data_IF_718959328144
#
_entry.id   IF_718959328144
#
_cell.length_a   1.000
_cell.length_b   1.000
_cell.length_c   1.000
_cell.angle_alpha   90.00
_cell.angle_beta   90.00
_cell.angle_gamma   90.00
#
_symmetry.space_group_name_H-M   'P 1'
#
loop_
_entity.id
_entity.type
_entity.pdbx_description
1 polymer ?
#
# COMPACT_ATOMS: atom_id res chain seq x y z
N UNK A 1 29.37 15.90 79.84
CA UNK A 1 28.73 15.18 80.46
C UNK A 1 27.82 15.26 81.94
N UNK A 2 26.77 14.59 81.55
CA UNK A 2 25.92 14.21 82.63
C UNK A 2 25.61 16.00 82.97
N UNK A 3 23.59 15.82 83.18
CA UNK A 3 22.54 15.59 83.90
C UNK A 3 21.54 15.75 83.13
N UNK A 4 20.62 14.42 83.57
CA UNK A 4 19.50 14.30 82.80
C UNK A 4 18.86 14.70 84.20
N UNK A 5 17.39 15.73 83.50
CA UNK A 5 16.46 15.87 84.27
C UNK A 5 15.28 15.98 83.63
N UNK A 6 14.45 14.89 84.67
CA UNK A 6 13.01 14.63 84.26
C UNK A 6 11.96 16.32 84.43
N UNK A 7 10.83 16.86 83.55
CA UNK A 7 10.33 17.81 84.54
C UNK A 7 9.19 17.47 83.16
N UNK A 8 7.55 17.09 83.81
CA UNK A 8 6.35 17.04 83.49
C UNK A 8 5.59 17.79 83.20
N UNK A 9 4.67 18.01 82.21
CA UNK A 9 3.35 18.26 82.41
C UNK A 9 2.96 18.63 80.88
N UNK A 10 1.39 17.63 80.94
CA UNK A 10 0.48 18.15 80.36
C UNK A 10 0.06 18.47 78.37
N UNK A 11 -0.07 17.77 78.15
CA UNK A 11 -1.96 18.33 77.75
C UNK A 11 -2.34 17.11 76.74
N UNK A 12 -3.64 16.91 76.80
CA UNK A 12 -5.05 16.47 75.81
C UNK A 12 -4.84 14.94 75.39
N UNK A 13 -5.10 14.13 75.84
CA UNK A 13 -6.19 12.90 75.67
C UNK A 13 -7.07 13.71 74.47
N UNK A 14 -7.22 13.31 73.10
CA UNK A 14 -8.14 12.56 72.57
C UNK A 14 -8.15 11.37 71.79
N UNK A 15 -8.91 10.22 72.57
CA UNK A 15 -8.84 9.10 72.06
C UNK A 15 -10.29 9.09 70.98
N UNK A 16 -10.15 9.15 70.01
CA UNK A 16 -11.38 9.06 69.01
C UNK A 16 -12.24 7.79 68.81
N UNK A 17 -13.32 7.45 69.29
CA UNK A 17 -13.98 6.14 69.39
C UNK A 17 -14.85 6.01 67.71
N UNK A 18 -13.94 5.14 67.29
CA UNK A 18 -14.23 5.08 65.96
C UNK A 18 -15.74 4.06 65.68
N UNK A 19 -17.25 5.09 65.80
CA UNK A 19 -17.97 4.66 64.87
C UNK A 19 -18.22 3.75 63.68
N UNK A 20 -18.24 2.44 63.90
CA UNK A 20 -19.16 2.30 62.07
C UNK A 20 -20.31 2.43 62.34
N UNK A 21 -20.58 3.33 61.25
CA UNK A 21 -21.97 3.06 60.88
C UNK A 21 -22.49 2.63 59.34
N UNK A 22 -22.53 1.32 59.02
CA UNK A 22 -22.74 0.63 57.98
C UNK A 22 -23.84 0.64 57.41
N UNK A 23 -23.93 2.42 56.25
CA UNK A 23 -24.97 2.45 55.46
C UNK A 23 -25.01 1.66 54.34
N UNK A 24 -26.56 0.78 54.06
CA UNK A 24 -26.48 -0.53 53.48
C UNK A 24 -26.93 0.33 52.58
N UNK A 25 -26.01 0.53 50.92
CA UNK A 25 -26.72 0.59 49.77
C UNK A 25 -26.75 -0.33 48.89
N UNK A 26 -27.78 -1.07 48.97
CA UNK A 26 -27.94 -2.27 47.98
C UNK A 26 -27.97 -1.37 46.54
N UNK A 27 -26.98 -1.15 45.91
CA UNK A 27 -26.95 -0.62 44.19
C UNK A 27 -26.64 -2.47 43.45
N UNK A 28 -27.88 -3.09 43.93
CA UNK A 28 -27.99 -4.13 42.34
C UNK A 28 -27.86 -3.96 41.18
N UNK A 29 -27.27 -3.38 40.90
CA UNK A 29 -26.65 -3.48 39.12
C UNK A 29 -26.25 -5.17 38.66
N UNK A 30 -27.11 -5.77 38.31
CA UNK A 30 -26.82 -6.89 37.77
C UNK A 30 -25.84 -6.62 36.98
N UNK A 31 -24.64 -6.82 36.98
CA UNK A 31 -23.51 -7.36 35.58
C UNK A 31 -23.78 -8.09 35.08
N UNK A 32 -24.06 -8.07 34.09
CA UNK A 32 -24.30 -8.57 32.65
C UNK A 32 -23.12 -9.05 32.18
N UNK A 33 -21.98 -10.64 32.83
CA UNK A 33 -20.95 -10.48 32.46
C UNK A 33 -21.01 -10.19 30.83
N UNK A 34 -20.38 -9.09 30.74
CA UNK A 34 -19.88 -8.26 29.12
C UNK A 34 -18.97 -9.39 28.37
N UNK A 35 -19.41 -10.47 27.78
CA UNK A 35 -18.77 -11.58 26.95
C UNK A 35 -17.45 -10.51 26.78
N UNK A 36 -16.09 -10.75 26.32
CA UNK A 36 -15.10 -9.78 26.13
C UNK A 36 -14.86 -10.36 24.79
N UNK A 37 -15.47 -8.96 23.66
CA UNK A 37 -15.40 -9.20 22.33
C UNK A 37 -13.93 -9.82 21.44
N UNK A 38 -14.02 -10.43 20.89
CA UNK A 38 -13.10 -11.24 20.10
C UNK A 38 -12.58 -10.56 19.35
N UNK A 39 -11.02 -9.98 19.79
CA UNK A 39 -10.31 -8.94 18.67
C UNK A 39 -9.52 -9.94 17.50
N UNK A 40 -9.91 -9.38 16.28
CA UNK A 40 -8.90 -9.78 15.40
C UNK A 40 -8.47 -8.77 14.65
N UNK A 41 -7.10 -8.81 14.09
CA UNK A 41 -5.86 -8.07 13.72
C UNK A 41 -6.45 -8.46 11.80
N UNK A 42 -6.85 -7.46 10.79
CA UNK A 42 -6.77 -7.93 9.52
C UNK A 42 -5.59 -7.26 8.98
N UNK A 43 -5.19 -7.55 7.83
CA UNK A 43 -3.93 -7.00 6.78
C UNK A 43 -4.48 -6.64 5.66
N UNK A 44 -4.74 -5.57 4.95
CA UNK A 44 -4.78 -4.66 3.62
C UNK A 44 -3.77 -4.93 3.21
N UNK A 45 -3.24 -6.00 2.17
CA UNK A 45 -1.88 -5.91 1.20
C UNK A 45 -2.11 -5.08 0.12
N UNK A 46 -1.51 -4.32 -0.24
CA UNK A 46 -1.75 -3.20 -1.73
C UNK A 46 -0.29 -3.31 -2.26
N UNK A 47 -0.49 -3.90 -3.48
CA UNK A 47 0.75 -3.53 -4.30
C UNK A 47 0.24 -2.52 -5.18
N UNK A 48 1.64 -1.92 -5.28
CA UNK A 48 1.35 -0.55 -5.87
C UNK A 48 1.52 -0.57 -7.74
N UNK A 49 0.84 0.22 -8.20
CA UNK A 49 0.89 0.62 -9.84
C UNK A 49 2.96 0.37 -10.42
N UNK A 50 3.13 -0.79 -11.08
CA UNK A 50 4.38 -0.18 -12.02
C UNK A 50 4.29 0.07 -12.93
N UNK A 51 3.29 0.24 -13.86
CA UNK A 51 3.20 0.54 -14.93
C UNK A 51 2.33 1.90 -15.05
N UNK A 52 2.64 3.33 -15.63
CA UNK A 52 1.50 4.64 -15.63
C UNK A 52 0.41 3.85 -16.41
N UNK A 53 -0.63 4.53 -15.37
CA UNK A 53 -2.37 4.59 -16.35
C UNK A 53 -1.80 5.19 -18.36
N UNK A 54 -3.56 4.50 -18.58
CA UNK A 54 -3.30 4.73 -20.18
C UNK A 54 -3.76 6.29 -19.96
N UNK A 55 -3.30 6.61 -20.78
CA UNK A 55 -3.83 8.30 -21.19
C UNK A 55 -5.27 7.91 -21.87
N UNK A 56 -6.28 9.16 -21.29
CA UNK A 56 -7.54 9.25 -22.37
C UNK A 56 -7.53 10.29 -23.29
N UNK A 57 -8.12 10.31 -24.12
CA UNK A 57 -8.27 10.97 -25.49
C UNK A 57 -7.94 12.46 -25.37
N UNK A 58 -8.43 13.15 -23.97
CA UNK A 58 -8.68 14.11 -23.79
C UNK A 58 -7.45 14.44 -23.40
N UNK A 59 -6.56 13.74 -22.48
CA UNK A 59 -5.01 13.42 -22.13
C UNK A 59 -4.90 13.99 -23.23
N UNK A 60 -4.49 12.90 -24.43
CA UNK A 60 -3.57 12.42 -25.72
C UNK A 60 -3.50 13.87 -26.16
N UNK A 61 -4.83 14.40 -26.56
CA UNK A 61 -5.46 16.03 -27.16
C UNK A 61 -4.41 17.06 -26.86
N UNK A 62 -4.62 17.55 -25.21
CA UNK A 62 -4.08 18.10 -24.44
C UNK A 62 -2.43 18.02 -24.26
N UNK A 63 -1.72 16.45 -24.33
CA UNK A 63 -0.54 16.27 -23.87
C UNK A 63 0.45 16.82 -25.49
N UNK A 64 -0.18 16.84 -26.77
CA UNK A 64 -0.04 17.15 -27.86
C UNK A 64 -0.10 19.02 -28.53
N UNK A 65 -1.36 19.31 -27.87
CA UNK A 65 -1.23 21.02 -27.56
C UNK A 65 -0.32 21.22 -26.68
N UNK A 66 0.11 20.80 -25.41
CA UNK A 66 1.15 20.95 -24.73
C UNK A 66 2.58 20.88 -25.84
N UNK A 67 2.70 20.16 -25.57
CA UNK A 67 3.75 20.17 -26.52
C UNK A 67 4.55 20.84 -28.16
N UNK A 68 3.24 20.64 -28.30
CA UNK A 68 3.23 22.20 -29.55
C UNK A 68 3.79 23.69 -29.21
N UNK A 69 2.91 23.76 -27.94
CA UNK A 69 3.26 25.15 -27.68
C UNK A 69 4.63 25.50 -26.63
N UNK A 70 4.72 24.06 -26.37
CA UNK A 70 6.64 23.91 -25.72
C UNK A 70 7.41 23.93 -26.76
N UNK A 71 7.26 23.84 -28.25
CA UNK A 71 7.92 24.00 -29.45
C UNK A 71 7.68 25.29 -30.06
N UNK A 72 7.13 25.72 -30.03
CA UNK A 72 6.36 27.19 -30.77
C UNK A 72 6.97 28.42 -29.33
N UNK A 73 7.02 27.89 -28.48
CA UNK A 73 7.82 29.12 -27.40
C UNK A 73 9.29 28.30 -27.12
N UNK A 74 9.43 27.55 -27.39
CA UNK A 74 11.36 27.05 -26.79
C UNK A 74 12.36 27.95 -27.98
N UNK A 75 13.34 28.23 -27.85
CA UNK A 75 14.42 28.56 -28.57
C UNK A 75 14.99 27.66 -29.36
N UNK A 76 15.31 27.45 -30.16
CA UNK A 76 16.47 26.57 -30.92
C UNK A 76 17.31 26.05 -29.95
N UNK A 77 17.60 24.87 -29.95
CA UNK A 77 18.68 23.70 -29.43
C UNK A 77 19.85 23.71 -29.66
N UNK A 78 20.87 23.30 -29.26
CA UNK A 78 22.13 23.46 -29.64
C UNK A 78 22.37 22.21 -30.35
N UNK A 79 21.03 20.91 -31.17
CA UNK A 79 21.05 20.24 -31.45
C UNK A 79 20.41 21.12 -33.29
N UNK A 80 19.51 21.30 -33.10
CA UNK A 80 18.78 22.25 -34.24
C UNK A 80 19.81 23.42 -34.34
N UNK A 81 20.63 24.15 -34.13
CA UNK A 81 21.96 24.90 -33.95
C UNK A 81 22.73 24.56 -34.85
N UNK A 82 23.25 23.32 -34.67
CA UNK A 82 23.94 22.19 -34.92
C UNK A 82 23.61 22.04 -36.54
N UNK A 83 23.03 21.69 -36.64
CA UNK A 83 21.68 20.82 -37.91
C UNK A 83 21.65 22.00 -39.18
N UNK A 84 21.16 23.15 -38.77
CA UNK A 84 21.15 24.45 -39.69
C UNK A 84 22.35 24.84 -40.32
N UNK A 85 23.97 24.90 -39.16
CA UNK A 85 24.96 24.87 -39.39
C UNK A 85 25.98 24.23 -40.58
N UNK A 86 24.98 22.67 -40.48
CA UNK A 86 25.64 21.46 -41.24
C UNK A 86 25.49 21.85 -42.64
N UNK A 87 23.62 22.00 -42.32
CA UNK A 87 23.35 22.25 -44.23
C UNK A 87 23.96 23.73 -44.41
N UNK A 88 24.32 24.75 -44.22
CA UNK A 88 24.85 25.88 -44.57
C UNK A 88 25.66 25.70 -45.07
N UNK A 89 27.12 24.93 -44.29
CA UNK A 89 28.31 24.66 -45.18
C UNK A 89 27.97 23.84 -45.94
N UNK A 90 27.35 22.68 -45.93
CA UNK A 90 26.51 21.81 -47.10
C UNK A 90 26.30 22.54 -48.35
N UNK A 91 25.54 23.54 -48.50
CA UNK A 91 25.19 24.66 -49.31
C UNK A 91 26.28 25.13 -50.10
N UNK A 92 27.20 25.76 -49.08
CA UNK A 92 28.09 26.89 -49.09
C UNK A 92 29.31 26.16 -50.34
N UNK A 93 29.23 24.78 -49.74
CA UNK A 93 30.58 23.85 -50.56
C UNK A 93 29.79 23.43 -52.09
N UNK A 94 28.53 23.15 -52.09
CA UNK A 94 27.70 23.39 -53.49
C UNK A 94 28.26 24.56 -54.12
N UNK A 95 27.98 25.67 -53.78
CA UNK A 95 27.95 27.11 -54.48
C UNK A 95 29.62 27.57 -55.25
N UNK A 96 30.89 26.99 -53.84
CA UNK A 96 31.93 27.65 -54.34
C UNK A 96 32.88 26.64 -53.63
N UNK A 97 33.29 25.52 -54.53
CA UNK A 97 34.29 24.85 -54.39
C UNK A 97 36.22 24.96 -54.05
N UNK A 98 36.25 26.29 -54.32
CA UNK A 98 37.61 26.83 -54.35
C UNK A 98 38.12 27.40 -52.64
N UNK A 99 37.18 27.29 -51.53
CA UNK A 99 37.78 27.72 -50.26
C UNK A 99 38.20 26.95 -49.32
N UNK A 100 38.80 26.57 -48.85
CA UNK A 100 39.92 25.74 -48.24
C UNK A 100 39.74 26.25 -46.58
N UNK A 101 38.64 26.93 -46.14
CA UNK A 101 38.67 27.65 -44.60
C UNK A 101 37.73 26.89 -44.05
N UNK A 102 38.03 26.21 -42.95
CA UNK A 102 36.73 25.93 -41.94
C UNK A 102 36.38 24.00 -42.19
N UNK A 103 37.94 23.34 -41.95
CA UNK A 103 37.69 22.10 -42.24
C UNK A 103 36.85 21.82 -40.36
N UNK A 104 35.99 22.21 -39.66
CA UNK A 104 36.06 21.30 -38.62
C UNK A 104 35.97 20.25 -38.68
N UNK A 105 36.66 19.10 -38.10
CA UNK A 105 36.43 17.64 -38.22
C UNK A 105 35.40 16.98 -37.47
N UNK A 106 34.60 17.25 -38.01
CA UNK A 106 32.86 16.60 -37.64
C UNK A 106 32.95 15.34 -38.26
N UNK A 107 33.38 14.32 -36.91
CA UNK A 107 33.64 12.99 -37.32
C UNK A 107 32.30 12.62 -37.16
N UNK A 108 30.80 13.21 -36.67
CA UNK A 108 29.40 12.76 -37.06
C UNK A 108 28.91 13.73 -37.36
N UNK A 109 27.58 13.63 -38.68
CA UNK A 109 26.82 15.13 -38.75
C UNK A 109 25.99 14.70 -37.36
N UNK A 110 25.00 16.12 -37.73
CA UNK A 110 23.76 15.64 -36.55
C UNK A 110 22.79 14.73 -37.06
N UNK A 111 22.74 14.56 -38.55
CA UNK A 111 21.71 13.81 -39.52
C UNK A 111 22.80 12.12 -39.18
N UNK A 112 23.79 11.81 -38.88
CA UNK A 112 24.48 10.55 -38.60
C UNK A 112 24.07 10.27 -37.36
N UNK A 113 23.77 11.21 -36.18
CA UNK A 113 23.29 10.87 -34.92
C UNK A 113 21.92 10.23 -34.86
N UNK A 114 21.24 11.77 -35.42
CA UNK A 114 19.78 10.92 -35.66
C UNK A 114 19.37 9.38 -36.14
N UNK A 115 20.25 9.06 -37.20
CA UNK A 115 19.81 7.73 -37.78
C UNK A 115 20.65 6.54 -37.25
N UNK A 116 21.58 6.71 -36.12
CA UNK A 116 22.10 5.84 -35.47
C UNK A 116 21.32 5.91 -33.96
N UNK A 117 20.77 6.95 -33.31
CA UNK A 117 19.80 6.87 -32.86
C UNK A 117 18.59 6.13 -32.70
N UNK A 118 17.91 6.30 -34.20
CA UNK A 118 17.00 5.63 -35.32
C UNK A 118 17.18 4.01 -34.81
N UNK A 119 18.34 3.64 -35.25
CA UNK A 119 18.52 2.29 -35.69
C UNK A 119 18.87 1.32 -34.34
N UNK A 120 19.43 2.13 -33.07
CA UNK A 120 19.39 1.99 -31.80
C UNK A 120 17.87 1.67 -31.00
N UNK A 121 16.89 2.77 -31.44
CA UNK A 121 15.54 2.71 -31.03
C UNK A 121 14.99 1.47 -31.67
N UNK A 122 15.28 1.26 -33.03
CA UNK A 122 13.92 -0.04 -33.92
C UNK A 122 14.67 -1.33 -33.40
N UNK A 123 15.85 -1.44 -32.78
CA UNK A 123 16.79 -2.78 -32.61
C UNK A 123 16.57 -2.87 -30.92
N UNK A 124 15.35 -1.95 -30.18
CA UNK A 124 15.36 -1.81 -28.95
C UNK A 124 13.55 -2.42 -28.80
N UNK A 125 13.85 -3.80 -28.55
CA UNK A 125 12.41 -4.36 -28.15
C UNK A 125 11.75 -4.08 -26.74
N UNK A 126 10.56 -3.63 -26.60
CA UNK A 126 9.52 -2.53 -25.97
C UNK A 126 9.19 -3.96 -25.14
N UNK A 127 9.17 -4.11 -23.78
CA UNK A 127 8.41 -5.21 -23.20
C UNK A 127 6.40 -4.86 -23.57
N UNK A 128 5.83 -5.28 -23.44
CA UNK A 128 3.99 -5.50 -23.40
C UNK A 128 3.88 -5.27 -22.48
N UNK A 129 2.73 -4.32 -22.17
CA UNK A 129 2.60 -3.37 -21.53
C UNK A 129 1.49 -4.57 -20.57
N UNK A 130 0.50 -5.37 -21.21
CA UNK A 130 -0.37 -6.41 -20.83
C UNK A 130 0.60 -7.49 -20.96
N UNK A 131 0.76 -8.30 -19.41
CA UNK A 131 1.26 -9.63 -19.51
C UNK A 131 0.34 -10.97 -19.82
N UNK A 132 0.55 -12.15 -20.15
CA UNK A 132 0.32 -13.20 -20.25
C UNK A 132 -1.34 -13.86 -19.24
N UNK A 133 -0.76 -12.88 -17.64
CA UNK A 133 -1.82 -13.56 -16.90
C UNK A 133 -2.67 -12.44 -17.13
N UNK A 134 -2.76 -11.62 -17.37
CA UNK A 134 -4.15 -10.40 -17.83
C UNK A 134 -4.77 -11.73 -19.15
N UNK A 135 -4.02 -11.50 -20.05
CA UNK A 135 -4.89 -12.28 -21.37
C UNK A 135 -5.52 -13.84 -20.53
N UNK A 136 -5.06 -14.53 -19.56
CA UNK A 136 -5.59 -15.09 -19.10
C UNK A 136 -6.65 -14.75 -17.57
N UNK A 137 -6.58 -14.00 -17.78
CA UNK A 137 -7.34 -13.75 -16.09
C UNK A 137 -6.92 -14.24 -15.29
N UNK A 138 -5.80 -14.75 -14.94
CA UNK A 138 -5.25 -15.33 -13.63
C UNK A 138 -5.37 -14.29 -12.50
N UNK A 139 -6.45 -14.76 -11.57
CA UNK A 139 -6.57 -14.13 -10.03
C UNK A 139 -5.88 -14.11 -9.52
N UNK A 140 -4.77 -15.27 -9.37
CA UNK A 140 -3.86 -15.50 -8.66
C UNK A 140 -2.20 -15.09 -8.74
N UNK A 141 -1.79 -14.71 -9.59
CA UNK A 141 -0.83 -14.38 -9.89
C UNK A 141 -0.62 -12.64 -9.52
N UNK A 142 0.11 -11.89 -9.67
CA UNK A 142 0.37 -10.59 -8.89
C UNK A 142 1.15 -9.59 -10.24
N UNK A 143 1.32 -10.32 -11.33
CA UNK A 143 2.02 -9.97 -12.38
C UNK A 143 0.33 -9.61 -13.64
N UNK A 144 -0.40 -9.48 -13.37
CA UNK A 144 -1.63 -8.71 -13.80
C UNK A 144 -2.07 -7.33 -13.17
N UNK A 145 -2.41 -6.48 -14.39
CA UNK A 145 -2.79 -5.42 -14.51
C UNK A 145 -1.86 -4.76 -13.99
N UNK A 146 -0.67 -4.47 -14.48
CA UNK A 146 0.40 -3.32 -13.64
C UNK A 146 0.34 -2.02 -13.26
N UNK A 147 -1.15 -1.73 -14.13
CA UNK A 147 -1.59 -0.17 -14.64
C UNK A 147 -2.60 0.41 -13.00
N UNK A 148 -2.67 -0.94 -12.24
CA UNK A 148 -3.55 -0.92 -11.58
C UNK A 148 -2.95 -1.22 -10.17
N UNK A 149 -3.35 -0.71 -8.92
CA UNK A 149 -3.21 -1.13 -7.79
C UNK A 149 -4.57 -2.66 -7.18
N UNK A 150 -3.38 -3.52 -6.83
CA UNK A 150 -3.75 -4.51 -6.41
C UNK A 150 -4.01 -5.32 -4.96
N UNK A 151 -5.08 -5.61 -4.65
CA UNK A 151 -5.43 -5.82 -3.21
C UNK A 151 -5.25 -7.89 -2.65
N UNK A 152 -4.90 -8.08 -1.86
CA UNK A 152 -4.83 -9.46 -1.56
C UNK A 152 -5.89 -9.91 -0.89
N UNK A 153 -6.56 -10.76 -1.14
CA UNK A 153 -7.46 -11.02 -0.43
C UNK A 153 -7.56 -12.60 -0.41
N UNK A 154 -8.20 -13.47 0.34
CA UNK A 154 -8.01 -14.73 0.73
C UNK A 154 -9.19 -15.33 1.26
N UNK A 155 -9.34 -16.11 0.66
CA UNK A 155 -10.29 -17.35 1.08
C UNK A 155 -10.40 -18.22 2.65
N UNK A 156 -11.04 -18.02 3.27
CA UNK A 156 -10.95 -18.87 4.53
C UNK A 156 -12.23 -19.62 5.07
N UNK A 157 -12.40 -20.42 5.71
CA UNK A 157 -13.64 -21.19 6.06
C UNK A 157 -14.00 -20.98 6.96
N UNK A 158 -15.43 -20.28 7.02
CA UNK A 158 -15.85 -19.36 7.85
C UNK A 158 -16.56 -20.82 8.64
N UNK A 159 -16.60 -20.81 9.87
CA UNK A 159 -16.28 -22.48 11.51
C UNK A 159 -18.19 -22.46 11.71
N UNK A 160 -18.87 -21.01 10.96
CA UNK A 160 -20.34 -21.09 11.81
C UNK A 160 -21.17 -21.10 10.63
N UNK A 161 -20.95 -20.94 9.10
CA UNK A 161 -21.62 -21.25 7.93
C UNK A 161 -21.34 -22.17 7.21
N UNK A 162 -19.89 -23.14 7.19
CA UNK A 162 -19.60 -23.95 6.82
C UNK A 162 -19.44 -23.59 5.13
N UNK A 163 -19.52 -22.21 4.97
CA UNK A 163 -18.92 -21.70 3.47
C UNK A 163 -18.03 -20.98 3.38
N UNK A 164 -17.29 -21.16 2.19
CA UNK A 164 -15.98 -20.42 2.41
C UNK A 164 -16.05 -18.93 1.69
N UNK A 165 -15.42 -18.12 2.83
CA UNK A 165 -15.80 -16.23 2.87
C UNK A 165 -14.21 -15.77 2.51
N UNK A 166 -14.69 -14.61 1.31
CA UNK A 166 -13.12 -14.11 0.95
C UNK A 166 -13.36 -12.74 1.49
N UNK A 167 -11.91 -12.78 2.32
CA UNK A 167 -11.77 -11.74 3.19
C UNK A 167 -10.17 -11.54 3.59
N UNK A 168 -9.86 -10.23 4.33
CA UNK A 168 -8.46 -10.07 4.18
C UNK A 168 -7.53 -10.94 5.18
N UNK A 169 -6.55 -11.13 5.00
CA UNK A 169 -5.54 -11.85 5.78
C UNK A 169 -5.90 -11.53 7.27
N UNK A 170 -6.58 -12.53 8.37
CA UNK A 170 -6.81 -12.12 9.82
C UNK A 170 -6.29 -13.02 10.42
N UNK A 171 -6.27 -12.77 11.83
CA UNK A 171 -6.06 -13.35 12.40
C UNK A 171 -6.60 -12.63 13.96
N UNK A 172 -6.37 -13.93 14.86
CA UNK A 172 -7.05 -13.34 16.42
C UNK A 172 -5.74 -13.01 17.29
N UNK A 173 -6.18 -12.06 17.94
CA UNK A 173 -5.66 -11.13 19.09
C UNK A 173 -5.45 -12.20 20.06
N UNK A 174 -4.13 -12.54 20.34
CA UNK A 174 -3.86 -13.48 21.38
C UNK A 174 -2.58 -12.92 22.43
N UNK A 175 -2.86 -11.56 22.81
CA UNK A 175 -2.39 -11.07 23.69
C UNK A 175 -0.63 -10.73 23.25
N UNK A 176 -0.79 -10.37 22.30
CA UNK A 176 0.65 -10.20 21.67
C UNK A 176 0.73 -8.58 21.74
N UNK A 177 2.59 -8.37 22.05
CA UNK A 177 2.47 -6.57 22.70
C UNK A 177 1.93 -5.30 21.87
N UNK A 178 1.38 -5.95 20.85
CA UNK A 178 0.39 -4.44 20.18
C UNK A 178 -0.07 -5.44 18.97
N UNK A 179 -1.15 -4.46 18.56
CA UNK A 179 -2.22 -5.09 17.62
C UNK A 179 -1.30 -4.94 16.19
N UNK A 180 -0.16 -4.01 15.88
CA UNK A 180 0.34 -4.13 15.02
C UNK A 180 1.93 -5.56 15.03
N UNK A 181 2.18 -5.91 16.04
CA UNK A 181 3.18 -6.88 16.11
C UNK A 181 2.06 -8.58 15.54
N UNK A 182 0.66 -8.34 15.96
CA UNK A 182 -0.50 -9.56 15.38
C UNK A 182 -0.30 -9.22 13.87
N UNK A 183 -0.43 -7.75 13.03
CA UNK A 183 -0.34 -7.58 11.85
C UNK A 183 1.18 -8.31 11.24
N UNK A 184 1.85 -7.92 11.78
CA UNK A 184 3.14 -8.71 11.34
C UNK A 184 3.56 -10.15 11.29
N UNK A 185 2.61 -11.26 12.07
CA UNK A 185 2.54 -12.69 11.92
C UNK A 185 1.65 -12.98 11.15
N UNK A 186 0.89 -12.18 10.44
CA UNK A 186 -0.21 -12.42 9.48
C UNK A 186 0.85 -12.23 8.28
N UNK A 187 2.18 -11.51 7.88
CA UNK A 187 3.12 -11.80 7.15
C UNK A 187 3.27 -13.12 6.77
N UNK A 188 3.90 -13.98 8.12
CA UNK A 188 4.42 -14.92 8.10
C UNK A 188 3.37 -16.50 7.47
N UNK A 189 1.75 -16.08 8.09
CA UNK A 189 0.85 -16.85 7.89
C UNK A 189 0.61 -17.36 6.33
N UNK A 190 1.14 -15.69 5.72
CA UNK A 190 0.73 -15.57 4.41
C UNK A 190 1.73 -16.22 3.27
N UNK A 191 2.98 -16.42 3.87
CA UNK A 191 4.40 -16.49 3.03
C UNK A 191 5.28 -16.06 3.49
N UNK A 192 6.38 -16.18 2.12
CA UNK A 192 7.65 -15.24 2.42
C UNK A 192 7.56 -14.24 1.29
N UNK A 193 6.33 -13.84 2.47
CA UNK A 193 5.60 -12.10 1.49
C UNK A 193 7.11 -10.80 2.46
N UNK A 194 7.59 -9.93 1.59
CA UNK A 194 7.99 -8.78 2.31
C UNK A 194 7.65 -7.72 2.14
N UNK A 195 6.82 -7.16 3.04
CA UNK A 195 5.60 -6.25 2.79
C UNK A 195 5.87 -5.69 4.29
N UNK A 196 5.94 -3.67 3.66
CA UNK A 196 5.81 -2.71 4.60
C UNK A 196 4.60 -2.49 5.43
N UNK A 197 4.23 -2.50 6.65
CA UNK A 197 3.11 -1.68 7.25
C UNK A 197 3.15 -0.86 7.33
N UNK A 198 1.80 0.14 7.46
CA UNK A 198 1.86 1.83 6.82
C UNK A 198 1.34 2.02 8.45
N UNK A 199 2.34 2.94 9.58
CA UNK A 199 1.76 3.27 10.73
C UNK A 199 1.74 1.95 11.71
N UNK A 200 1.28 2.92 12.78
CA UNK A 200 1.73 1.58 13.86
C UNK A 200 0.07 1.82 14.37
N UNK A 201 -0.89 2.69 14.09
CA UNK A 201 -2.53 2.67 14.36
C UNK A 201 -3.30 1.85 13.24
N UNK A 202 -4.37 1.59 13.48
CA UNK A 202 -5.07 0.79 12.50
C UNK A 202 -5.70 2.02 11.86
N UNK A 203 -6.06 1.83 10.57
CA UNK A 203 -6.89 2.99 9.62
C UNK A 203 -8.61 2.62 9.55
N UNK A 204 -8.83 1.08 9.98
CA UNK A 204 -10.48 1.25 10.12
C UNK A 204 -10.54 -0.28 11.07
N UNK A 205 -12.00 -0.09 10.87
CA UNK A 205 -12.48 -1.36 12.40
C UNK A 205 -13.77 -1.60 11.28
N UNK A 206 -13.94 -2.83 11.70
CA UNK A 206 -15.63 -3.59 11.55
C UNK A 206 -15.96 -4.46 12.72
N UNK A 207 -17.07 -4.42 13.21
CA UNK A 207 -17.50 -4.80 14.38
C UNK A 207 -18.83 -5.54 13.81
N UNK A 208 -18.30 -7.03 13.96
CA UNK A 208 -19.59 -8.48 13.37
C UNK A 208 -20.50 -8.38 14.08
N UNK A 209 -21.75 -8.15 14.39
CA UNK A 209 -22.77 -8.45 15.54
C UNK A 209 -23.66 -9.20 15.50
N UNK A 210 -23.39 -10.57 14.03
CA UNK A 210 -23.97 -11.83 14.10
C UNK A 210 -24.16 -13.09 15.24
N UNK A 211 -22.59 -12.34 15.70
CA UNK A 211 -22.21 -13.54 17.14
C UNK A 211 -22.66 -13.25 18.54
N UNK A 212 -22.68 -14.33 19.19
CA UNK A 212 -22.43 -14.35 20.46
C UNK A 212 -21.86 -13.42 21.32
N UNK A 213 -20.75 -13.25 20.87
CA UNK A 213 -19.41 -12.65 21.15
C UNK A 213 -19.30 -11.62 19.85
N UNK A 214 -19.77 -10.49 20.10
CA UNK A 214 -19.09 -9.15 19.05
C UNK A 214 -17.91 -9.33 18.87
N UNK A 215 -17.29 -9.81 17.22
CA UNK A 215 -16.11 -9.88 16.74
C UNK A 215 -15.93 -8.44 16.28
N UNK A 216 -14.73 -7.78 17.04
CA UNK A 216 -13.90 -6.47 16.30
C UNK A 216 -12.97 -6.54 15.67
N UNK A 217 -12.59 -6.54 14.09
CA UNK A 217 -11.90 -6.48 13.82
C UNK A 217 -11.09 -4.98 13.07
N UNK A 218 -9.60 -5.26 13.32
CA UNK A 218 -8.98 -3.82 13.17
C UNK A 218 -8.35 -3.91 12.11
N UNK A 219 -8.18 -2.98 10.90
CA UNK A 219 -7.53 -3.31 9.46
C UNK A 219 -5.99 -1.95 9.71
N UNK A 220 -4.78 -3.14 9.49
CA UNK A 220 -4.36 -2.36 8.90
C UNK A 220 -3.25 -2.38 7.22
N UNK A 221 -2.94 -1.04 6.97
CA UNK A 221 -2.84 -1.09 5.54
C UNK A 221 -0.80 -1.41 5.16
N UNK A 222 -0.61 -2.43 4.32
CA UNK A 222 0.33 -2.74 4.06
C UNK A 222 0.70 -2.42 2.54
N UNK A 223 2.15 -2.23 2.46
CA UNK A 223 2.65 -2.55 0.90
C UNK A 223 3.31 -3.39 1.05
N UNK A 224 2.99 -4.14 -0.57
CA UNK A 224 3.42 -5.83 -0.82
C UNK A 224 4.96 -5.09 -1.71
N UNK A 225 6.34 -5.67 -1.23
CA UNK A 225 7.41 -4.58 -1.96
C UNK A 225 7.90 -5.90 -2.76
N UNK A 226 7.97 -7.09 -2.33
CA UNK A 226 8.95 -8.49 -3.00
C UNK A 226 8.21 -9.57 -2.11
N UNK A 227 8.45 -10.98 -2.82
CA UNK A 227 8.13 -12.34 -2.11
C UNK A 227 6.86 -12.77 -2.88
N UNK A 228 6.74 -14.11 -2.50
CA UNK A 228 6.15 -15.43 -3.47
C UNK A 228 4.73 -15.91 -2.14
N UNK A 229 3.82 -15.30 -2.43
CA UNK A 229 2.66 -15.88 -1.45
C UNK A 229 2.12 -17.70 -1.74
N UNK A 230 2.21 -17.94 -0.34
CA UNK A 230 2.69 -19.63 -0.56
C UNK A 230 1.20 -20.09 -1.15
N UNK A 231 1.54 -21.62 -1.93
CA UNK A 231 0.89 -22.28 -2.48
C UNK A 231 -0.47 -22.48 -1.29
N UNK A 232 -1.39 -21.94 -0.86
CA UNK A 232 -2.32 -22.59 0.79
C UNK A 232 -2.98 -23.58 0.35
N UNK A 233 -3.51 -24.05 -0.54
CA UNK A 233 -4.13 -25.38 -1.23
C UNK A 233 -2.96 -26.74 -0.80
N UNK A 234 -1.48 -26.44 -0.65
CA UNK A 234 -0.52 -27.50 -0.43
C UNK A 234 -0.26 -27.76 0.79
N UNK A 235 -0.54 -26.97 1.80
CA UNK A 235 -0.22 -26.70 3.02
C UNK A 235 -1.78 -27.13 4.17
N UNK A 236 -1.90 -28.29 4.16
CA UNK A 236 -2.60 -29.06 5.44
C UNK A 236 -2.87 -28.09 6.76
N UNK A 237 -1.68 -27.33 6.91
CA UNK A 237 -1.80 -26.34 8.39
C UNK A 237 -2.25 -25.30 8.05
N UNK A 238 -2.56 -24.48 6.73
CA UNK A 238 -2.72 -22.81 6.70
C UNK A 238 -4.59 -22.67 7.12
N UNK A 239 -4.57 -21.55 7.78
CA UNK A 239 -6.15 -21.26 7.59
C UNK A 239 -6.91 -20.94 6.50
N UNK A 240 -5.92 -20.94 5.06
CA UNK A 240 -6.41 -20.77 3.81
C UNK A 240 -6.76 -21.18 2.96
N UNK A 241 -7.62 -21.19 1.79
CA UNK A 241 -7.73 -22.15 1.17
C UNK A 241 -6.52 -21.87 -0.53
N UNK A 242 -7.79 -20.43 -0.64
CA UNK A 242 -7.14 -20.02 -1.87
C UNK A 242 -6.49 -18.57 -1.60
N UNK A 243 -6.55 -17.72 -2.13
CA UNK A 243 -5.99 -16.33 -2.71
C UNK A 243 -5.99 -15.96 -3.76
N UNK A 244 -6.36 -14.44 -4.14
CA UNK A 244 -6.28 -14.00 -5.22
C UNK A 244 -6.24 -12.24 -4.81
N UNK A 245 -5.35 -11.90 -5.98
CA UNK A 245 -5.16 -10.41 -6.19
C UNK A 245 -6.13 -9.85 -6.79
N UNK A 246 -6.94 -8.67 -6.29
CA UNK A 246 -8.19 -7.97 -6.86
C UNK A 246 -7.93 -6.86 -7.06
N UNK A 247 -8.71 -6.06 -7.80
CA UNK A 247 -8.88 -4.56 -7.91
C UNK A 247 -9.89 -4.02 -7.21
N UNK A 248 -9.22 -2.73 -6.76
CA UNK A 248 -10.71 -1.86 -6.52
C UNK A 248 -11.57 -1.96 -6.80
N UNK A 249 -11.87 -2.18 -8.22
CA UNK A 249 -13.85 -2.31 -8.70
C UNK A 249 -14.17 -3.55 -8.79
N UNK A 250 -13.45 -4.37 -8.45
CA UNK A 250 -13.89 -5.32 -8.70
C UNK A 250 -14.07 -6.15 -7.15
N UNK A 251 -13.62 -5.41 -5.94
CA UNK A 251 -13.46 -5.50 -4.62
C UNK A 251 -15.08 -5.92 -3.67
N UNK A 252 -16.22 -5.49 -4.16
CA UNK A 252 -17.54 -5.60 -3.79
C UNK A 252 -18.59 -6.70 -4.53
N UNK A 253 -17.77 -7.23 -5.27
CA UNK A 253 -18.38 -8.56 -6.13
C UNK A 253 -17.85 -9.74 -4.65
N UNK A 254 -16.92 -9.42 -4.28
CA UNK A 254 -16.07 -11.07 -3.33
C UNK A 254 -16.14 -10.65 -1.93
N UNK A 255 -16.75 -9.10 -1.74
CA UNK A 255 -16.41 -9.07 0.08
C UNK A 255 -18.32 -8.80 0.24
N UNK A 256 -18.44 -9.25 1.52
CA UNK A 256 -19.96 -8.64 2.03
C UNK A 256 -19.95 -7.72 2.14
N UNK A 257 -21.47 -6.88 1.72
CA UNK A 257 -21.71 -5.60 1.48
C UNK A 257 -21.25 -4.81 3.00
N UNK A 258 -21.86 -4.93 4.03
CA UNK A 258 -20.92 -4.50 5.60
C UNK A 258 -19.93 -4.31 5.69
N UNK A 259 -19.19 -5.33 5.12
CA UNK A 259 -17.76 -4.99 5.25
C UNK A 259 -17.41 -4.56 4.46
N UNK A 260 -17.67 -4.52 2.94
CA UNK A 260 -16.59 -3.80 2.11
C UNK A 260 -17.11 -2.45 2.74
N UNK A 261 -17.97 -1.69 2.94
CA UNK A 261 -18.61 -0.53 3.84
C UNK A 261 -17.46 0.27 4.35
N UNK A 262 -16.87 -0.70 5.26
CA UNK A 262 -15.41 -0.73 6.52
C UNK A 262 -14.40 -0.66 5.84
N UNK A 263 -14.56 -0.88 4.79
CA UNK A 263 -13.04 -0.76 4.21
C UNK A 263 -12.64 -0.12 2.97
N UNK A 264 -13.55 0.50 2.20
CA UNK A 264 -13.57 1.10 1.41
C UNK A 264 -12.94 2.58 1.41
N UNK A 265 -13.32 3.19 2.98
CA UNK A 265 -12.58 4.32 3.38
C UNK A 265 -11.15 4.23 3.33
N UNK A 266 -10.73 3.14 3.60
CA UNK A 266 -9.24 2.73 3.67
C UNK A 266 -8.16 2.94 2.64
N UNK A 267 -9.27 2.52 1.56
CA UNK A 267 -8.59 1.76 0.19
C UNK A 267 -8.10 3.02 -0.65
N UNK A 268 -8.70 4.16 -0.43
CA UNK A 268 -8.47 5.43 -1.25
C UNK A 268 -6.88 5.83 -1.05
N UNK A 269 -5.97 5.97 -2.04
CA UNK A 269 -5.05 6.74 -1.53
C UNK A 269 -4.66 7.88 -2.86
N UNK A 270 -5.06 8.70 -1.69
CA UNK A 270 -5.07 10.45 -2.30
C UNK A 270 -3.97 10.61 -3.61
#
# INVERSE_FOLDING_TARGET
>A
MLRTSLLISSSIARRLIVANTSTNVQTSSTIKSEKIPQIKVALCIQRYVHLSPEMNQLEKDYTNLVAQLETEHSYLSDHELRHKREIELAKQRQNSPTSTAAAVNIVETAVDLEDRLAKEFENFQLMSRETEDDKKNNLRSHNRKLDQNLLLIVQQKNSQSNKDEWIFPEKTYDGEPSLRATAEQIISTCGNLHVQISGNAPLAWYKNDADSSSKKIFFYKAEYLAGVVKQFATLKSSPYKDHAWIIHEDLPKYLSPSYYKAVKDMLFVF
#
